data_IF_226610033499
#
_entry.id   IF_226610033499
#
_cell.length_a   1.000
_cell.length_b   1.000
_cell.length_c   1.000
_cell.angle_alpha   90.00
_cell.angle_beta   90.00
_cell.angle_gamma   90.00
#
_symmetry.space_group_name_H-M   'P 1'
#
loop_
_entity.id
_entity.type
_entity.pdbx_description
1 polymer ?
#
# COMPACT_ATOMS: atom_id res chain seq x y z
N UNK A 1 21.04 3.39 -6.53
CA UNK A 1 19.43 3.15 -5.79
C UNK A 1 18.36 3.06 -6.56
N UNK A 2 17.94 2.08 -7.30
CA UNK A 2 16.70 1.97 -7.93
C UNK A 2 15.77 1.78 -6.43
N UNK A 3 15.31 2.28 -6.65
CA UNK A 3 13.91 2.30 -5.17
C UNK A 3 13.06 1.52 -6.46
N UNK A 4 12.46 0.60 -5.84
CA UNK A 4 11.79 -0.36 -6.28
C UNK A 4 10.24 -0.20 -6.44
N UNK A 5 10.00 1.12 -6.57
CA UNK A 5 8.89 1.54 -6.22
C UNK A 5 8.74 2.35 -8.00
N UNK A 6 9.41 1.28 -8.87
CA UNK A 6 9.02 1.41 -10.32
C UNK A 6 7.55 1.48 -10.55
N UNK A 7 6.87 2.62 -11.36
CA UNK A 7 5.75 2.76 -11.45
C UNK A 7 4.16 2.06 -10.67
N UNK A 8 4.80 0.60 -10.39
CA UNK A 8 3.08 0.13 -9.77
C UNK A 8 3.02 0.31 -8.49
N UNK A 9 4.37 0.23 -7.88
CA UNK A 9 3.52 0.93 -6.45
C UNK A 9 3.80 2.46 -6.20
N UNK A 10 3.94 3.32 -7.28
CA UNK A 10 3.51 4.87 -7.52
C UNK A 10 2.21 5.04 -7.77
N UNK A 11 1.65 3.61 -8.21
CA UNK A 11 0.04 3.89 -8.93
C UNK A 11 -0.57 3.25 -7.62
N UNK A 12 -0.02 1.73 -7.29
CA UNK A 12 -1.21 1.59 -5.94
C UNK A 12 -1.02 2.61 -4.42
N UNK A 13 -0.35 3.56 -4.47
CA UNK A 13 0.30 4.31 -3.64
C UNK A 13 -1.21 5.49 -3.56
N UNK A 14 -1.28 6.29 -4.68
CA UNK A 14 -2.25 7.06 -5.53
C UNK A 14 -3.15 6.49 -5.48
N UNK A 15 -3.53 5.12 -5.94
CA UNK A 15 -5.15 4.37 -5.26
C UNK A 15 -5.26 4.18 -4.24
N UNK A 16 -5.26 3.79 -3.17
CA UNK A 16 -4.79 3.43 -1.95
C UNK A 16 -5.21 5.02 -0.93
N UNK A 17 -4.01 6.02 -1.10
CA UNK A 17 -3.98 7.46 -0.58
C UNK A 17 -5.74 8.01 -1.12
N UNK A 18 -6.30 7.80 -2.58
CA UNK A 18 -7.86 8.22 -3.24
C UNK A 18 -8.68 7.60 -1.81
N UNK A 19 -8.64 6.64 -1.83
CA UNK A 19 -9.48 5.40 -1.13
C UNK A 19 -9.27 5.60 0.29
N UNK A 20 -8.94 6.70 1.01
CA UNK A 20 -8.83 7.25 2.60
C UNK A 20 -7.98 5.66 3.09
N UNK A 21 -7.05 5.01 2.40
CA UNK A 21 -6.77 3.53 3.11
C UNK A 21 -5.30 3.99 3.26
N UNK A 22 -4.30 2.78 3.86
CA UNK A 22 -3.57 2.70 3.70
C UNK A 22 -2.24 1.52 3.32
N UNK A 23 -1.13 1.60 3.35
CA UNK A 23 -0.12 0.64 2.87
C UNK A 23 0.78 0.13 3.63
N UNK A 24 1.40 -1.07 4.00
CA UNK A 24 2.07 -1.03 4.83
C UNK A 24 3.18 -2.28 4.11
N UNK A 25 4.72 -2.40 3.80
CA UNK A 25 5.21 -3.38 3.26
C UNK A 25 6.55 -3.84 4.22
N UNK A 26 6.53 -5.34 4.21
CA UNK A 26 7.52 -6.23 4.60
C UNK A 26 7.79 -7.16 4.10
N UNK A 27 8.87 -6.31 3.53
CA UNK A 27 10.23 -7.46 3.09
C UNK A 27 11.32 -7.68 3.48
N UNK A 28 11.56 -9.01 3.59
CA UNK A 28 12.91 -9.40 3.60
C UNK A 28 14.21 -10.22 2.81
N UNK A 29 15.02 -9.88 2.41
CA UNK A 29 15.71 -10.82 1.59
C UNK A 29 15.65 -12.41 1.82
N UNK A 30 15.65 -13.06 0.75
CA UNK A 30 15.63 -14.15 1.01
C UNK A 30 14.34 -15.19 1.70
N UNK A 31 13.39 -14.18 2.14
CA UNK A 31 12.18 -14.61 2.68
C UNK A 31 10.61 -13.83 1.71
N UNK A 32 10.88 -12.78 0.80
CA UNK A 32 9.68 -12.83 -0.01
C UNK A 32 9.45 -11.41 0.85
N UNK A 33 8.42 -11.24 -0.01
CA UNK A 33 7.72 -9.53 0.24
C UNK A 33 6.06 -9.67 0.78
N UNK A 34 5.50 -9.17 1.67
CA UNK A 34 4.72 -9.15 1.33
C UNK A 34 3.75 -7.57 1.59
N UNK A 35 2.54 -7.58 1.14
CA UNK A 35 2.02 -6.17 0.96
C UNK A 35 0.77 -6.14 1.47
N UNK A 36 0.66 -5.32 2.39
CA UNK A 36 -0.82 -4.91 3.18
C UNK A 36 -1.52 -3.98 3.10
N UNK A 37 -2.55 -4.00 2.38
CA UNK A 37 -3.71 -2.65 1.78
C UNK A 37 -5.00 -2.63 3.15
N UNK A 38 -4.94 -1.44 3.76
CA UNK A 38 -6.22 -1.72 4.77
C UNK A 38 -6.80 -0.38 3.85
N UNK A 39 -8.32 -0.72 3.63
CA UNK A 39 -9.22 0.30 2.56
C UNK A 39 -10.78 0.59 3.84
N UNK A 40 -10.97 2.01 3.92
CA UNK A 40 -12.74 2.45 4.74
C UNK A 40 -13.45 1.17 4.13
N UNK A 41 -14.34 0.66 5.34
CA UNK A 41 -15.53 0.06 4.96
C UNK A 41 -16.15 1.25 4.13
N UNK A 42 -17.42 1.36 3.20
CA UNK A 42 -17.94 2.15 2.90
C UNK A 42 -19.12 2.57 3.62
N UNK A 43 -18.95 3.59 4.06
CA UNK A 43 -19.87 4.22 5.49
C UNK A 43 -19.61 3.79 7.02
N UNK A 44 -18.15 3.70 7.00
CA UNK A 44 -17.35 3.69 8.02
C UNK A 44 -16.91 4.55 8.25
N UNK A 45 -17.49 5.97 8.64
CA UNK A 45 -16.97 7.01 8.97
C UNK A 45 -16.03 6.93 10.40
N UNK A 46 -14.49 6.87 10.16
CA UNK A 46 -13.59 7.08 11.55
C UNK A 46 -14.38 8.19 12.56
N UNK A 47 -14.85 7.78 13.90
CA UNK A 47 -15.20 8.44 15.03
C UNK A 47 -14.08 9.72 14.98
#
# INVERSE_FOLDING_TARGET
RADATGLGLAIVQQIVTSHQGSIDIDSREGRGCTVRIHLPLPGSTPS
#
